data_IF_619352102244
#
_entry.id   IF_619352102244
#
_cell.length_a   1.000
_cell.length_b   1.000
_cell.length_c   1.000
_cell.angle_alpha   90.00
_cell.angle_beta   90.00
_cell.angle_gamma   90.00
#
_symmetry.space_group_name_H-M   'P 1'
#
loop_
_entity.id
_entity.type
_entity.pdbx_description
1 polymer ?
#
# COMPACT_ATOMS: atom_id res chain seq x y z
N UNK A 1 -39.60 -29.12 36.34
CA UNK A 1 -38.87 -27.94 36.47
C UNK A 1 -37.11 -28.12 36.45
N UNK A 2 -36.38 -28.65 36.95
CA UNK A 2 -35.44 -29.30 37.12
C UNK A 2 -35.01 -29.74 35.17
N UNK A 3 -35.68 -30.26 35.10
CA UNK A 3 -35.40 -30.95 33.88
C UNK A 3 -35.44 -30.22 32.45
N UNK A 4 -35.95 -29.12 32.32
CA UNK A 4 -36.23 -27.78 31.32
C UNK A 4 -35.16 -26.90 31.58
N UNK A 5 -34.68 -26.77 32.69
CA UNK A 5 -33.65 -25.71 32.83
C UNK A 5 -31.91 -27.16 32.47
N UNK A 6 -32.30 -28.21 32.47
CA UNK A 6 -31.16 -29.15 32.24
C UNK A 6 -31.10 -28.87 30.41
N UNK A 7 -32.39 -28.76 29.87
CA UNK A 7 -32.82 -28.78 28.31
C UNK A 7 -31.78 -27.15 27.96
N UNK A 8 -32.15 -26.44 28.39
CA UNK A 8 -32.05 -25.44 28.09
C UNK A 8 -30.14 -24.88 28.44
N UNK A 9 -29.43 -25.53 29.54
CA UNK A 9 -28.56 -25.39 29.70
C UNK A 9 -27.64 -26.03 28.80
N UNK A 10 -28.53 -27.26 27.95
CA UNK A 10 -27.46 -28.18 26.77
C UNK A 10 -27.83 -26.99 25.71
N UNK A 11 -28.73 -26.58 25.54
CA UNK A 11 -29.10 -25.91 24.04
C UNK A 11 -28.03 -24.74 24.00
N UNK A 12 -27.32 -24.44 24.89
CA UNK A 12 -26.54 -23.04 25.17
C UNK A 12 -24.77 -23.17 24.79
N UNK A 13 -24.54 -24.92 24.90
CA UNK A 13 -23.58 -25.45 24.55
C UNK A 13 -23.20 -25.23 22.84
N UNK A 14 -24.39 -25.88 22.33
CA UNK A 14 -24.89 -26.08 20.61
C UNK A 14 -24.53 -24.59 20.39
N UNK A 15 -24.53 -23.33 20.81
CA UNK A 15 -24.89 -22.26 19.88
C UNK A 15 -23.56 -21.45 19.76
N UNK A 16 -22.63 -21.86 20.47
CA UNK A 16 -21.26 -21.26 20.07
C UNK A 16 -20.51 -22.17 19.12
N UNK A 17 -20.74 -21.87 17.97
CA UNK A 17 -20.22 -22.09 16.69
C UNK A 17 -19.06 -21.28 16.53
N UNK A 18 -17.88 -21.52 16.92
CA UNK A 18 -16.52 -20.85 16.78
C UNK A 18 -16.88 -20.46 14.71
N UNK A 19 -17.18 -20.00 14.25
CA UNK A 19 -16.87 -19.23 13.08
C UNK A 19 -15.29 -19.01 12.79
N UNK A 20 -15.06 -19.86 11.74
CA UNK A 20 -13.23 -20.39 11.77
C UNK A 20 -13.22 -18.92 11.37
N UNK A 21 -12.17 -18.09 10.98
CA UNK A 21 -11.43 -16.43 10.79
C UNK A 21 -11.93 -16.92 9.25
N UNK A 22 -12.68 -16.60 8.60
CA UNK A 22 -12.83 -16.06 7.42
C UNK A 22 -11.57 -15.27 7.08
N UNK A 23 -10.67 -16.04 6.26
CA UNK A 23 -9.42 -15.04 5.08
C UNK A 23 -10.38 -14.26 4.57
N UNK A 24 -9.93 -12.48 4.73
CA UNK A 24 -10.17 -11.72 4.08
C UNK A 24 -9.13 -11.66 2.73
N UNK A 25 -9.33 -11.25 1.99
CA UNK A 25 -8.60 -10.90 0.13
C UNK A 25 -8.21 -9.61 0.81
N UNK A 26 -7.13 -9.42 0.92
CA UNK A 26 -6.98 -8.09 0.94
C UNK A 26 -6.69 -7.24 -0.55
N UNK A 27 -7.15 -7.65 -1.42
CA UNK A 27 -7.05 -7.48 -2.98
C UNK A 27 -5.70 -7.25 -3.34
N UNK A 28 -4.44 -7.60 -2.96
CA UNK A 28 -3.12 -7.51 -3.38
C UNK A 28 -2.88 -7.61 -5.40
N UNK A 29 -3.95 -8.30 -5.72
CA UNK A 29 -3.68 -8.82 -7.25
C UNK A 29 -3.90 -6.97 -7.79
N UNK A 30 -4.62 -6.11 -7.43
CA UNK A 30 -4.48 -4.61 -7.58
C UNK A 30 -3.34 -3.85 -7.14
N UNK A 31 -2.05 -4.03 -6.62
CA UNK A 31 -1.01 -3.67 -5.82
C UNK A 31 -0.06 -4.30 -6.73
N UNK A 32 0.77 -3.25 -7.04
CA UNK A 32 1.70 -3.33 -8.26
C UNK A 32 3.29 -4.03 -7.38
N UNK A 33 3.41 -5.65 -6.95
CA UNK A 33 4.30 -5.81 -5.92
C UNK A 33 5.35 -6.82 -6.67
N UNK A 34 5.19 -7.07 -8.06
CA UNK A 34 6.14 -7.87 -8.94
C UNK A 34 7.53 -7.43 -9.13
N UNK A 35 8.55 -7.73 -8.62
CA UNK A 35 9.72 -7.60 -8.36
C UNK A 35 10.03 -6.78 -9.71
N UNK A 36 10.91 -6.33 -9.91
CA UNK A 36 11.76 -5.34 -11.64
C UNK A 36 10.31 -4.73 -12.21
N UNK A 37 9.38 -4.96 -11.72
CA UNK A 37 8.22 -3.78 -12.54
C UNK A 37 8.57 -2.10 -12.04
N UNK A 38 8.62 -1.67 -13.59
CA UNK A 38 8.37 -0.12 -13.17
C UNK A 38 7.41 0.71 -14.02
N UNK A 39 7.45 1.82 -13.48
CA UNK A 39 6.58 2.64 -13.98
C UNK A 39 7.19 4.18 -14.15
N UNK A 40 6.64 4.49 -15.37
CA UNK A 40 7.13 5.98 -15.51
C UNK A 40 5.82 6.67 -15.89
N UNK A 41 6.03 7.88 -15.30
CA UNK A 41 5.01 9.15 -14.91
C UNK A 41 5.42 10.16 -15.69
N UNK A 42 4.81 10.55 -16.38
CA UNK A 42 4.42 11.96 -17.04
C UNK A 42 4.29 12.93 -16.51
N UNK A 43 4.33 13.98 -15.39
CA UNK A 43 4.30 14.96 -14.58
C UNK A 43 3.93 16.41 -14.98
N UNK A 44 2.83 16.70 -15.04
CA UNK A 44 2.22 18.36 -15.07
C UNK A 44 1.81 18.61 -13.56
N UNK A 45 2.61 19.74 -13.07
CA UNK A 45 2.16 20.46 -11.77
C UNK A 45 1.91 21.54 -11.65
N UNK A 46 1.10 22.30 -11.70
CA UNK A 46 0.66 23.85 -11.29
C UNK A 46 0.29 24.41 -10.03
N UNK A 47 2.10 25.08 -9.44
CA UNK A 47 1.99 25.41 -7.99
C UNK A 47 2.07 27.38 -8.06
N UNK A 48 0.83 27.29 -7.03
CA UNK A 48 0.55 28.45 -6.88
C UNK A 48 1.56 28.90 -5.78
N UNK A 49 2.35 29.71 -5.56
CA UNK A 49 3.03 30.58 -4.61
C UNK A 49 1.86 31.76 -3.87
N UNK A 50 1.80 31.67 -3.00
CA UNK A 50 0.39 32.48 -2.25
C UNK A 50 1.12 33.93 -1.44
N UNK A 51 2.59 33.86 -1.67
CA UNK A 51 3.19 34.77 -0.83
C UNK A 51 3.41 35.98 -2.10
N UNK A 52 3.44 35.46 -2.85
CA UNK A 52 3.86 36.40 -4.57
C UNK A 52 2.50 36.33 -5.49
N UNK A 53 1.50 35.57 -5.05
CA UNK A 53 0.40 35.30 -6.03
C UNK A 53 0.63 35.03 -7.27
N UNK A 54 1.81 34.01 -7.28
CA UNK A 54 2.27 34.03 -8.80
C UNK A 54 2.02 32.50 -9.27
N UNK A 55 1.84 32.11 -10.29
CA UNK A 55 1.99 30.56 -11.04
C UNK A 55 2.75 29.89 -11.51
N UNK A 56 3.46 28.82 -11.50
CA UNK A 56 4.85 28.34 -11.68
C UNK A 56 3.96 27.02 -12.26
N UNK A 57 4.53 26.02 -13.56
CA UNK A 57 4.05 24.95 -14.35
C UNK A 57 5.54 24.39 -14.41
N UNK A 58 5.56 23.08 -13.54
CA UNK A 58 6.90 22.02 -13.72
C UNK A 58 5.74 20.89 -15.01
N UNK A 59 7.42 20.75 -15.50
CA UNK A 59 6.73 19.56 -16.14
C UNK A 59 7.87 18.57 -15.75
N UNK A 60 7.73 17.64 -15.92
CA UNK A 60 8.94 16.18 -15.58
C UNK A 60 8.74 14.85 -15.90
N UNK A 61 9.06 14.08 -15.77
CA UNK A 61 8.88 12.68 -15.51
C UNK A 61 9.88 12.03 -14.00
N UNK A 62 9.20 10.93 -13.66
CA UNK A 62 8.82 10.69 -12.61
C UNK A 62 8.94 8.90 -13.01
N UNK A 63 10.20 8.23 -12.85
CA UNK A 63 10.39 6.55 -13.30
C UNK A 63 10.55 5.90 -11.42
N UNK A 64 10.04 5.08 -11.44
CA UNK A 64 9.62 4.19 -9.94
C UNK A 64 9.83 2.72 -10.03
N UNK A 65 11.19 2.10 -9.79
CA UNK A 65 11.68 1.18 -10.39
C UNK A 65 11.18 -0.16 -8.73
N UNK A 66 10.97 -1.53 -8.42
CA UNK A 66 11.04 -1.86 -7.34
C UNK A 66 12.25 -2.66 -7.50
N UNK A 67 13.30 -2.66 -6.73
CA UNK A 67 14.87 -2.70 -6.60
C UNK A 67 14.54 -4.17 -5.49
N UNK A 68 14.35 -4.09 -4.62
CA UNK A 68 14.43 -5.36 -3.39
C UNK A 68 13.25 -5.75 -2.80
N UNK A 69 12.80 -6.73 -2.32
CA UNK A 69 12.14 -7.65 -2.32
C UNK A 69 12.14 -8.43 -0.86
N UNK A 70 11.91 -8.53 0.40
CA UNK A 70 12.18 -8.94 1.36
C UNK A 70 10.81 -9.44 2.14
N UNK A 71 11.29 -10.81 2.10
CA UNK A 71 10.10 -11.55 3.08
C UNK A 71 10.59 -11.78 4.51
N UNK A 72 9.08 -10.75 5.41
CA UNK A 72 9.78 -11.01 6.76
C UNK A 72 8.46 -11.22 7.19
N UNK A 73 8.57 -12.54 8.03
CA UNK A 73 7.35 -13.53 8.56
C UNK A 73 6.14 -13.48 7.10
N UNK A 74 4.70 -13.05 7.67
CA UNK A 74 3.51 -13.02 6.64
C UNK A 74 3.98 -12.05 5.82
N UNK A 75 4.53 -11.05 6.26
CA UNK A 75 4.45 -9.79 5.72
C UNK A 75 5.92 -9.63 4.58
N UNK A 76 5.55 -9.18 3.44
CA UNK A 76 6.80 -8.77 2.77
C UNK A 76 6.88 -6.76 2.51
N UNK A 77 8.23 -6.79 2.87
CA UNK A 77 8.69 -5.77 2.15
C UNK A 77 9.08 -5.40 1.00
N UNK A 78 8.94 -4.43 0.42
CA UNK A 78 9.34 -4.00 -1.10
C UNK A 78 9.82 -2.83 -0.72
N UNK A 79 11.06 -2.40 -1.63
CA UNK A 79 12.16 -1.10 -2.01
C UNK A 79 11.82 -0.79 -2.92
N UNK A 80 11.39 0.72 -3.48
CA UNK A 80 11.12 1.16 -4.53
C UNK A 80 12.29 2.62 -4.85
N UNK A 81 12.73 2.35 -5.83
CA UNK A 81 13.55 3.80 -5.97
C UNK A 81 13.38 4.58 -7.18
N UNK A 82 12.80 5.67 -7.01
CA UNK A 82 12.63 6.88 -7.90
C UNK A 82 13.92 7.38 -8.43
N UNK A 83 13.38 7.36 -9.50
CA UNK A 83 14.08 8.45 -10.39
C UNK A 83 13.41 9.21 -11.40
N UNK A 84 13.82 11.15 -11.70
CA UNK A 84 13.56 11.71 -12.24
C UNK A 84 14.64 12.26 -13.18
N UNK A 85 13.63 12.99 -14.35
CA UNK A 85 14.11 13.85 -15.67
C UNK A 85 13.38 14.85 -15.86
N UNK A 86 14.22 15.87 -16.03
CA UNK A 86 13.09 17.19 -16.72
C UNK A 86 12.84 17.28 -18.07
N UNK A 87 12.98 16.42 -19.17
CA UNK A 87 12.86 16.11 -19.93
C UNK A 87 13.12 14.86 -20.66
N UNK A 88 12.15 14.53 -22.17
CA UNK A 88 12.73 12.78 -22.92
C UNK A 88 14.27 13.10 -23.42
N UNK A 89 15.02 14.02 -23.04
CA UNK A 89 16.38 14.59 -23.86
C UNK A 89 17.25 13.94 -22.91
N UNK A 90 17.01 13.89 -21.60
CA UNK A 90 17.57 13.74 -20.14
C UNK A 90 18.15 13.00 -20.02
N UNK A 91 19.27 12.27 -19.30
CA UNK A 91 19.30 11.06 -18.65
C UNK A 91 18.23 10.87 -16.94
N UNK A 92 18.00 10.03 -16.75
CA UNK A 92 17.95 9.65 -15.50
C UNK A 92 18.25 9.96 -14.41
N UNK A 93 18.51 10.69 -12.99
CA UNK A 93 18.59 10.89 -12.02
C UNK A 93 18.06 10.36 -11.02
N UNK A 94 19.04 9.64 -10.34
CA UNK A 94 18.55 8.95 -8.66
C UNK A 94 17.78 10.34 -8.07
N UNK A 95 16.49 9.62 -7.93
CA UNK A 95 15.35 10.10 -6.66
C UNK A 95 15.88 9.85 -5.15
N UNK A 96 14.63 9.65 -4.64
CA UNK A 96 13.95 9.46 -3.43
C UNK A 96 14.07 8.21 -3.39
N UNK A 97 13.71 7.16 -2.27
CA UNK A 97 13.81 5.91 -2.29
C UNK A 97 12.44 5.83 -1.32
N UNK A 98 11.51 4.71 -2.02
CA UNK A 98 10.06 4.46 -0.82
C UNK A 98 10.24 3.03 -0.45
N UNK A 99 9.69 2.66 0.40
CA UNK A 99 9.24 1.55 1.01
C UNK A 99 7.53 1.03 1.04
N UNK A 100 6.84 0.21 0.41
CA UNK A 100 5.88 -0.57 1.04
C UNK A 100 5.83 -1.79 1.33
N UNK A 101 5.49 -2.29 2.31
CA UNK A 101 5.11 -3.21 3.47
C UNK A 101 3.37 -3.89 3.10
N UNK A 102 3.67 -5.43 2.22
CA UNK A 102 2.12 -6.14 2.22
C UNK A 102 2.20 -6.76 3.30
N UNK A 103 0.74 -6.70 3.90
CA UNK A 103 1.17 -7.47 5.70
C UNK A 103 -0.07 -8.49 4.88
N UNK A 104 -0.83 -9.23 6.05
CA UNK A 104 -2.14 -10.50 5.26
C UNK A 104 -3.52 -9.27 5.57
N UNK A 105 -3.20 -7.86 5.84
CA UNK A 105 -4.55 -6.92 6.10
C UNK A 105 -4.83 -6.35 5.52
N UNK A 106 -3.58 -5.15 5.13
CA UNK A 106 -3.36 -3.89 4.80
C UNK A 106 -1.61 -3.85 3.96
N UNK A 107 -1.93 -2.83 2.88
CA UNK A 107 -0.73 -2.51 2.65
C UNK A 107 -0.32 -1.20 3.24
N UNK A 108 1.17 -1.35 3.46
CA UNK A 108 1.55 0.07 4.47
C UNK A 108 2.37 0.90 3.24
N UNK A 109 2.51 1.75 3.03
CA UNK A 109 3.41 2.71 2.61
C UNK A 109 4.56 3.82 3.36
N UNK A 110 5.62 3.88 2.91
CA UNK A 110 6.49 4.68 3.44
C UNK A 110 7.63 5.61 2.57
N UNK A 111 7.06 6.84 2.63
CA UNK A 111 7.27 7.90 1.77
C UNK A 111 7.83 9.00 2.21
N UNK A 112 9.39 9.57 2.68
CA UNK A 112 9.89 10.56 3.41
C UNK A 112 9.35 10.69 4.68
N UNK A 113 9.43 9.41 5.40
CA UNK A 113 9.03 9.45 6.62
C UNK A 113 7.83 9.62 7.15
N UNK A 114 6.72 9.52 6.14
CA UNK A 114 5.18 9.64 6.36
C UNK A 114 4.69 8.12 6.35
N UNK A 115 4.00 7.54 6.86
CA UNK A 115 3.53 5.95 6.57
C UNK A 115 2.29 6.51 6.56
N UNK A 116 1.63 5.97 5.63
CA UNK A 116 -0.09 5.83 4.56
C UNK A 116 -0.39 4.36 4.59
N UNK A 117 -1.42 3.83 4.70
CA UNK A 117 -2.29 3.15 4.47
C UNK A 117 -2.80 2.97 3.24
N UNK A 118 -2.68 2.21 2.62
CA UNK A 118 -3.59 2.48 1.00
C UNK A 118 -4.65 1.54 1.43
N UNK A 119 -5.87 2.08 0.71
CA UNK A 119 -6.93 1.40 0.62
C UNK A 119 -7.35 0.70 -1.08
N UNK A 120 -7.31 -0.65 -0.72
CA UNK A 120 -7.43 -1.24 -2.21
C UNK A 120 -9.17 -1.90 -2.01
N UNK A 121 -9.19 -1.24 -3.29
CA UNK A 121 -10.84 -1.86 -3.12
C UNK A 121 -11.11 -2.32 -5.07
#
# INVERSE_FOLDING_TARGET
MKRIFFFLCLLGIVACKKEGAKTIDPGYDYYPAGLFSEWEYAVDSIVLNDFTISTDTYKFYIKERLEERMQNGNSISVRVQQYRRASDSESWSAGKSKAFVLSDRHVEELDNNLRTYSLIF
#
